data_IF_397798732211
#
_entry.id   IF_397798732211
#
_cell.length_a   1.000
_cell.length_b   1.000
_cell.length_c   1.000
_cell.angle_alpha   90.00
_cell.angle_beta   90.00
_cell.angle_gamma   90.00
#
_symmetry.space_group_name_H-M   'P 1'
#
loop_
_entity.id
_entity.type
_entity.pdbx_description
1 polymer ?
#
# COMPACT_ATOMS: atom_id res chain seq x y z
N UNK A 1 -30.12 17.75 11.39
CA UNK A 1 -31.00 18.20 10.33
C UNK A 1 -31.95 17.15 10.96
N UNK A 2 -33.89 17.02 11.00
CA UNK A 2 -34.63 16.18 10.82
C UNK A 2 -35.43 15.70 9.66
N UNK A 3 -35.76 14.62 9.55
CA UNK A 3 -36.14 13.89 8.22
C UNK A 3 -36.25 15.07 7.49
N UNK A 4 -37.45 15.79 8.04
CA UNK A 4 -38.31 16.85 7.12
C UNK A 4 -37.56 17.49 6.36
N UNK A 5 -36.47 18.13 7.09
CA UNK A 5 -35.61 19.13 6.26
C UNK A 5 -34.66 18.51 5.20
N UNK A 6 -34.54 17.62 5.87
CA UNK A 6 -33.60 16.68 4.60
C UNK A 6 -34.19 16.22 3.23
N UNK A 7 -35.53 16.04 3.28
CA UNK A 7 -36.33 15.94 2.24
C UNK A 7 -37.04 16.78 1.83
N UNK A 8 -37.40 18.52 2.24
CA UNK A 8 -37.48 19.51 1.37
C UNK A 8 -35.93 19.87 0.99
N UNK A 9 -35.24 19.53 1.20
CA UNK A 9 -33.28 19.87 0.97
C UNK A 9 -33.00 19.22 0.03
N UNK A 10 -33.49 17.78 -0.67
CA UNK A 10 -33.07 17.26 -1.15
C UNK A 10 -34.55 17.57 -2.77
N UNK A 11 -35.69 17.53 -2.25
CA UNK A 11 -36.38 17.63 -3.16
C UNK A 11 -36.18 19.54 -4.07
N UNK A 12 -35.62 20.50 -3.34
CA UNK A 12 -34.91 21.39 -3.95
C UNK A 12 -34.17 21.56 -4.89
N UNK A 13 -33.31 20.52 -4.25
CA UNK A 13 -31.82 20.40 -4.86
C UNK A 13 -31.95 19.85 -6.35
N UNK A 14 -33.32 18.72 -6.74
CA UNK A 14 -33.58 18.47 -7.85
C UNK A 14 -34.38 19.26 -8.33
N UNK A 15 -34.70 20.56 -7.96
CA UNK A 15 -35.91 21.31 -8.33
C UNK A 15 -37.68 20.68 -8.44
N UNK A 16 -37.87 19.66 -8.24
CA UNK A 16 -39.06 19.38 -7.73
C UNK A 16 -40.05 20.26 -7.30
N UNK A 17 -41.15 19.90 -7.34
CA UNK A 17 -42.68 20.43 -6.88
C UNK A 17 -42.81 19.42 -5.60
N UNK A 18 -43.99 19.69 -4.99
CA UNK A 18 -44.98 18.63 -3.95
C UNK A 18 -45.44 17.62 -4.68
N UNK A 19 -46.06 18.13 -5.58
CA UNK A 19 -46.63 17.12 -6.38
C UNK A 19 -45.95 16.34 -7.35
N UNK A 20 -44.84 17.04 -7.86
CA UNK A 20 -44.07 15.90 -8.36
C UNK A 20 -43.09 14.61 -7.87
N UNK A 21 -42.61 14.94 -6.54
CA UNK A 21 -42.07 14.01 -5.67
C UNK A 21 -43.38 13.08 -5.21
N UNK A 22 -44.27 13.54 -5.18
CA UNK A 22 -45.39 12.26 -4.80
C UNK A 22 -45.85 12.09 -5.84
N UNK A 23 -45.67 12.11 -7.05
CA UNK A 23 -45.74 11.46 -8.25
C UNK A 23 -44.99 10.33 -8.53
N UNK A 24 -43.65 11.00 -8.67
CA UNK A 24 -42.16 10.26 -8.31
C UNK A 24 -42.20 8.74 -7.13
N UNK A 25 -43.10 8.97 -5.85
CA UNK A 25 -42.85 8.47 -4.96
C UNK A 25 -44.29 7.51 -4.70
N UNK A 26 -45.47 7.52 -5.60
CA UNK A 26 -46.85 6.50 -6.05
C UNK A 26 -47.38 7.18 -4.12
N UNK A 27 -47.06 8.00 -4.03
CA UNK A 27 -47.93 8.76 -2.84
C UNK A 27 -49.18 9.70 -3.25
N UNK A 28 -49.88 10.32 -2.01
CA UNK A 28 -50.46 11.41 -2.36
C UNK A 28 -49.89 13.00 -1.54
N UNK A 29 -50.18 13.72 -2.51
CA UNK A 29 -49.47 15.28 -2.37
C UNK A 29 -49.59 15.68 -0.74
N UNK A 30 -50.46 15.20 -0.28
CA UNK A 30 -50.78 15.41 1.17
C UNK A 30 -49.95 14.34 2.16
N UNK A 31 -49.73 13.65 1.21
CA UNK A 31 -48.30 12.85 2.10
C UNK A 31 -47.10 13.64 2.90
N UNK A 32 -46.67 13.61 1.23
CA UNK A 32 -45.54 14.72 0.73
C UNK A 32 -45.38 15.82 1.74
N UNK A 33 -46.73 16.65 1.79
CA UNK A 33 -46.25 17.86 2.59
C UNK A 33 -46.45 17.24 4.03
N UNK A 34 -47.33 16.43 4.60
CA UNK A 34 -47.23 15.88 5.75
C UNK A 34 -45.34 15.65 6.17
N UNK A 35 -45.18 15.07 5.46
CA UNK A 35 -43.41 14.57 5.81
C UNK A 35 -42.90 15.86 6.04
N UNK A 36 -42.92 16.53 4.86
CA UNK A 36 -42.34 17.99 4.96
C UNK A 36 -42.44 19.18 6.04
N UNK A 37 -43.94 18.67 6.49
CA UNK A 37 -44.29 19.96 7.89
C UNK A 37 -43.99 18.74 8.78
N UNK A 38 -43.17 17.26 8.94
CA UNK A 38 -42.81 16.71 10.34
C UNK A 38 -43.85 16.31 11.02
N UNK A 39 -45.11 16.51 10.07
CA UNK A 39 -46.54 16.10 10.73
C UNK A 39 -47.30 14.49 10.63
N UNK A 40 -46.33 13.83 9.91
CA UNK A 40 -46.23 12.27 9.68
C UNK A 40 -44.68 11.46 9.69
N UNK A 41 -44.33 10.82 9.98
CA UNK A 41 -43.05 9.97 9.27
C UNK A 41 -43.13 8.82 8.19
N UNK A 42 -42.86 8.83 7.47
CA UNK A 42 -42.51 7.43 6.10
C UNK A 42 -42.56 6.41 7.25
N UNK A 43 -43.35 5.40 6.14
CA UNK A 43 -42.69 4.05 6.52
C UNK A 43 -41.91 3.66 5.96
N UNK A 44 -41.22 2.74 6.32
CA UNK A 44 -39.69 2.15 6.12
C UNK A 44 -39.72 1.98 4.57
N UNK A 45 -40.94 1.64 4.15
CA UNK A 45 -40.70 0.91 2.57
C UNK A 45 -40.83 2.14 1.81
N UNK A 46 -41.08 3.81 2.11
CA UNK A 46 -41.16 4.84 1.93
C UNK A 46 -40.05 5.35 1.97
N UNK A 47 -39.21 5.17 3.21
CA UNK A 47 -37.48 5.70 3.39
C UNK A 47 -36.97 5.01 2.48
N UNK A 48 -36.57 3.68 1.95
CA UNK A 48 -36.30 3.15 0.88
C UNK A 48 -36.40 3.44 -0.49
N UNK A 49 -37.61 3.96 -0.47
CA UNK A 49 -37.62 4.42 -1.69
C UNK A 49 -37.49 5.97 -2.30
N UNK A 50 -37.14 6.85 -0.67
CA UNK A 50 -36.66 8.08 -1.07
C UNK A 50 -35.47 8.42 -0.81
N UNK A 51 -34.64 7.27 -0.28
CA UNK A 51 -33.64 6.98 -0.30
C UNK A 51 -32.69 6.95 -1.92
N UNK A 52 -33.29 5.68 -2.73
CA UNK A 52 -32.91 5.32 -4.03
C UNK A 52 -33.23 6.68 -4.89
N UNK A 53 -34.61 7.36 -4.92
CA UNK A 53 -34.87 8.55 -5.82
C UNK A 53 -33.99 9.53 -5.54
N UNK A 54 -33.61 9.53 -4.32
CA UNK A 54 -32.26 10.64 -3.98
C UNK A 54 -31.08 10.82 -4.06
N UNK A 55 -30.59 9.32 -4.32
CA UNK A 55 -29.43 8.68 -4.83
C UNK A 55 -28.69 8.95 -3.29
N UNK A 56 -29.32 8.68 -1.95
CA UNK A 56 -28.65 9.01 -0.97
C UNK A 56 -28.81 7.82 0.06
N UNK A 57 -27.94 7.39 1.23
CA UNK A 57 -28.23 6.60 2.06
C UNK A 57 -29.49 6.63 2.87
N UNK A 58 -29.98 5.01 3.38
CA UNK A 58 -30.79 5.82 4.27
C UNK A 58 -30.43 6.22 5.65
N UNK A 59 -29.16 5.52 5.72
CA UNK A 59 -28.67 6.32 7.33
C UNK A 59 -28.43 7.67 7.34
N UNK A 60 -28.06 8.19 6.08
CA UNK A 60 -28.50 9.80 6.12
C UNK A 60 -29.93 10.31 6.02
N UNK A 61 -30.93 9.77 5.71
CA UNK A 61 -32.14 10.33 6.23
C UNK A 61 -32.68 10.27 7.30
N UNK A 62 -32.04 9.07 8.10
CA UNK A 62 -32.81 9.02 9.23
C UNK A 62 -32.01 9.03 10.78
N UNK A 63 -30.25 9.65 10.19
CA UNK A 63 -29.80 10.29 11.33
C UNK A 63 -30.10 11.71 11.83
N UNK A 64 -29.80 11.99 12.89
CA UNK A 64 -30.04 13.80 13.26
C UNK A 64 -28.67 14.42 13.52
N UNK A 65 -27.53 13.60 13.03
CA UNK A 65 -26.47 14.05 12.90
C UNK A 65 -25.89 14.56 11.73
N UNK A 66 -25.36 15.54 11.12
CA UNK A 66 -24.73 16.57 10.12
C UNK A 66 -24.00 15.28 9.76
N UNK A 67 -24.08 14.21 8.62
CA UNK A 67 -23.50 13.92 7.76
C UNK A 67 -23.14 14.36 6.62
N UNK A 68 -22.38 14.64 6.11
CA UNK A 68 -22.41 15.00 4.55
C UNK A 68 -22.68 13.45 3.91
N UNK A 69 -23.83 14.31 2.46
CA UNK A 69 -24.65 13.65 1.82
C UNK A 69 -23.39 12.65 0.61
N UNK A 70 -23.58 11.67 1.32
CA UNK A 70 -22.83 10.71 1.07
C UNK A 70 -23.96 9.82 -0.20
N UNK A 71 -23.91 10.60 -1.57
CA UNK A 71 -24.31 9.79 -2.99
C UNK A 71 -24.42 8.50 -2.84
N UNK A 72 -25.67 7.62 -3.23
CA UNK A 72 -25.25 6.45 -3.71
C UNK A 72 -25.02 6.43 -5.13
N UNK A 73 -23.94 6.09 -5.74
CA UNK A 73 -23.62 6.01 -7.75
C UNK A 73 -25.26 5.04 -7.75
N UNK A 74 -26.04 5.22 -8.17
CA UNK A 74 -27.24 4.17 -8.51
C UNK A 74 -27.12 4.40 -10.18
N UNK A 75 -26.41 3.71 -10.83
CA UNK A 75 -26.16 3.72 -12.26
C UNK A 75 -25.50 2.34 -12.65
N UNK A 76 -25.67 1.12 -11.90
CA UNK A 76 -25.18 -0.54 -12.33
C UNK A 76 -25.16 -0.89 -11.12
N UNK A 77 -25.61 -2.22 -11.21
CA UNK A 77 -25.81 -3.65 -10.37
C UNK A 77 -25.69 -3.47 -9.05
N UNK A 78 -26.40 -4.26 -8.06
CA UNK A 78 -26.18 -4.90 -6.83
C UNK A 78 -24.89 -5.49 -7.13
N UNK A 79 -23.47 -5.40 -7.03
CA UNK A 79 -22.20 -5.63 -6.97
C UNK A 79 -21.12 -5.42 -6.46
N UNK A 80 -21.55 -4.76 -4.71
CA UNK A 80 -20.89 -4.69 -3.72
C UNK A 80 -20.36 -5.54 -3.64
N UNK A 81 -18.90 -6.60 -4.25
CA UNK A 81 -18.44 -7.67 -4.13
C UNK A 81 -18.58 -7.98 -2.24
N UNK A 82 -18.71 -9.05 -2.01
CA UNK A 82 -18.84 -9.53 -0.91
C UNK A 82 -18.03 -10.46 -0.70
N UNK A 83 -16.83 -10.29 -0.16
CA UNK A 83 -15.83 -11.47 0.03
C UNK A 83 -16.16 -12.61 1.15
N UNK A 84 -16.25 -13.38 0.52
CA UNK A 84 -16.99 -14.72 1.36
C UNK A 84 -15.77 -15.12 2.02
N UNK A 85 -16.09 -15.98 2.94
CA UNK A 85 -15.46 -16.81 3.85
C UNK A 85 -14.35 -18.22 3.29
N UNK A 86 -14.91 -18.48 2.19
CA UNK A 86 -14.03 -19.71 1.19
C UNK A 86 -12.86 -18.33 0.38
N UNK A 87 -13.23 -17.02 0.12
CA UNK A 87 -12.38 -16.57 -0.79
C UNK A 87 -11.48 -16.12 -0.10
N UNK A 88 -11.56 -15.44 1.59
CA UNK A 88 -11.24 -15.23 2.29
C UNK A 88 -9.94 -16.04 3.07
N UNK A 89 -10.42 -17.45 3.10
CA UNK A 89 -9.89 -18.07 3.51
C UNK A 89 -8.35 -18.44 1.82
N UNK A 90 -9.04 -18.51 1.37
CA UNK A 90 -7.98 -19.01 -0.46
C UNK A 90 -7.13 -17.92 -0.14
N UNK A 91 -7.30 -16.70 -0.12
CA UNK A 91 -6.66 -15.37 -0.04
C UNK A 91 -5.01 -15.39 0.97
N UNK A 92 -5.70 -16.19 2.49
CA UNK A 92 -4.18 -15.75 3.15
C UNK A 92 -3.91 -16.94 2.96
N UNK A 93 -4.32 -18.39 2.31
CA UNK A 93 -3.29 -19.82 2.06
C UNK A 93 -2.19 -19.35 1.03
N UNK A 94 -3.21 -18.62 -0.30
CA UNK A 94 -2.14 -18.44 -0.96
C UNK A 94 -1.01 -17.45 -0.66
N UNK A 95 -1.88 -16.63 -0.11
CA UNK A 95 -0.63 -15.45 0.54
C UNK A 95 0.47 -15.80 1.47
N UNK A 96 0.48 -16.74 1.97
CA UNK A 96 1.36 -17.64 2.88
C UNK A 96 1.95 -18.12 2.45
N UNK A 97 2.01 -18.64 1.08
CA UNK A 97 2.42 -19.76 -0.14
C UNK A 97 3.57 -18.43 -0.73
N UNK A 98 2.88 -17.42 -1.35
CA UNK A 98 3.41 -16.48 -1.95
C UNK A 98 4.22 -15.63 -1.38
N UNK A 99 4.36 -15.47 0.40
CA UNK A 99 5.29 -14.96 1.12
C UNK A 99 6.70 -15.52 1.07
N UNK A 100 6.59 -17.26 0.89
CA UNK A 100 7.66 -17.91 1.00
C UNK A 100 8.82 -17.75 -0.53
N UNK A 101 7.56 -17.62 -1.63
CA UNK A 101 8.05 -17.19 -3.35
C UNK A 101 9.03 -16.65 -2.88
N UNK A 102 7.98 -14.76 -2.56
CA UNK A 102 8.85 -13.51 -2.73
C UNK A 102 9.90 -13.41 -1.86
N UNK A 103 9.94 -14.19 -0.45
CA UNK A 103 11.54 -14.15 0.48
C UNK A 103 12.71 -14.83 -0.57
N UNK A 104 12.38 -15.89 -1.35
CA UNK A 104 13.17 -16.68 -1.55
C UNK A 104 13.69 -16.12 -3.27
N UNK A 105 12.74 -15.18 -3.72
CA UNK A 105 13.48 -14.86 -5.10
C UNK A 105 14.13 -13.32 -4.48
N UNK A 106 13.79 -12.61 -3.70
CA UNK A 106 15.01 -11.65 -2.59
C UNK A 106 16.13 -12.63 -3.08
N UNK A 107 15.93 -13.36 -1.89
CA UNK A 107 17.44 -14.36 -1.89
C UNK A 107 18.02 -15.07 -2.90
N UNK A 108 17.16 -14.90 -3.80
CA UNK A 108 18.11 -15.30 -5.12
C UNK A 108 19.08 -13.64 -5.50
N UNK A 109 18.09 -13.08 -5.42
CA UNK A 109 18.65 -11.31 -5.94
C UNK A 109 20.27 -11.17 -5.26
N UNK A 110 20.13 -11.80 -3.93
CA UNK A 110 20.90 -11.49 -3.09
C UNK A 110 22.74 -12.40 -3.48
N UNK A 111 22.10 -13.00 -3.60
CA UNK A 111 23.32 -14.39 -3.68
C UNK A 111 23.75 -14.28 -5.57
N UNK A 112 22.91 -13.41 -6.01
CA UNK A 112 23.12 -13.44 -7.36
C UNK A 112 24.50 -12.91 -8.15
N UNK A 113 24.48 -12.27 -6.41
CA UNK A 113 25.88 -11.23 -6.68
C UNK A 113 27.56 -12.25 -6.29
N UNK A 114 27.10 -13.09 -5.55
CA UNK A 114 28.14 -13.91 -4.94
C UNK A 114 29.22 -14.76 -5.96
N UNK A 115 28.38 -15.18 -7.17
CA UNK A 115 29.40 -15.86 -8.32
C UNK A 115 30.04 -14.59 -8.47
N UNK A 116 29.79 -13.33 -9.05
CA UNK A 116 30.89 -12.15 -9.31
C UNK A 116 32.05 -12.24 -8.00
N UNK A 117 31.78 -11.85 -7.13
CA UNK A 117 32.48 -11.73 -5.73
C UNK A 117 33.59 -12.29 -5.86
N UNK A 118 33.12 -14.07 -5.89
CA UNK A 118 34.32 -15.07 -5.43
C UNK A 118 35.29 -15.26 -6.83
N UNK A 119 34.72 -15.59 -8.02
CA UNK A 119 35.41 -15.36 -8.99
C UNK A 119 36.36 -14.47 -9.58
N UNK A 120 36.13 -13.17 -9.15
CA UNK A 120 36.96 -11.72 -8.82
C UNK A 120 37.92 -11.96 -7.82
N UNK A 121 37.86 -12.40 -6.82
CA UNK A 121 38.87 -12.53 -5.96
C UNK A 121 39.58 -13.66 -6.02
N UNK A 122 38.73 -15.10 -6.43
CA UNK A 122 39.57 -16.03 -6.67
C UNK A 122 40.99 -15.69 -7.71
N UNK A 123 40.62 -14.89 -8.55
CA UNK A 123 41.81 -15.05 -10.12
C UNK A 123 42.37 -13.78 -9.39
N UNK A 124 42.42 -12.98 -8.86
CA UNK A 124 43.49 -12.37 -8.59
C UNK A 124 44.11 -13.04 -7.29
N UNK A 125 44.09 -13.77 -6.69
CA UNK A 125 45.28 -14.14 -6.07
C UNK A 125 45.70 -15.85 -7.09
N UNK A 126 45.50 -15.71 -8.23
CA UNK A 126 45.91 -17.03 -8.65
C UNK A 126 45.48 -18.00 -8.20
N UNK A 127 44.19 -18.53 -7.15
CA UNK A 127 43.90 -19.66 -7.25
C UNK A 127 42.89 -20.46 -8.27
N UNK A 128 42.47 -19.57 -9.18
CA UNK A 128 42.16 -20.17 -10.67
C UNK A 128 42.64 -19.68 -11.70
N UNK A 129 43.40 -20.50 -12.68
CA UNK A 129 43.66 -19.77 -13.79
C UNK A 129 43.20 -19.35 -14.89
N UNK A 130 42.44 -18.51 -14.60
CA UNK A 130 41.35 -17.47 -15.48
C UNK A 130 41.73 -16.36 -15.57
N UNK A 131 41.99 -15.25 -16.10
CA UNK A 131 42.15 -13.69 -16.26
C UNK A 131 40.95 -13.06 -15.69
N UNK A 132 41.33 -11.64 -15.12
CA UNK A 132 40.43 -11.56 -14.56
C UNK A 132 39.25 -11.19 -15.27
N UNK A 133 39.45 -10.43 -16.83
CA UNK A 133 38.52 -10.00 -17.47
C UNK A 133 37.60 -11.17 -16.92
N UNK A 134 37.71 -12.34 -17.53
CA UNK A 134 37.26 -13.38 -18.07
C UNK A 134 36.42 -14.10 -16.62
N UNK A 135 36.91 -14.06 -15.48
CA UNK A 135 36.13 -13.95 -14.51
C UNK A 135 35.19 -12.69 -14.22
N UNK A 136 34.87 -11.88 -14.04
CA UNK A 136 34.28 -10.77 -13.94
C UNK A 136 33.29 -11.20 -15.11
N UNK A 137 33.18 -11.64 -16.26
CA UNK A 137 32.64 -11.75 -17.20
C UNK A 137 31.63 -12.67 -16.88
N UNK A 138 32.24 -13.78 -16.57
CA UNK A 138 31.10 -14.84 -16.43
C UNK A 138 30.57 -14.72 -15.09
N UNK A 139 30.84 -14.08 -13.81
CA UNK A 139 30.03 -13.53 -13.02
C UNK A 139 28.63 -12.76 -13.14
N UNK A 140 29.36 -11.54 -14.63
CA UNK A 140 28.08 -10.88 -15.13
C UNK A 140 26.93 -11.43 -15.35
N UNK A 141 27.18 -12.61 -16.36
CA UNK A 141 26.55 -13.60 -16.66
C UNK A 141 25.64 -14.70 -15.33
N UNK A 142 26.33 -15.22 -14.97
CA UNK A 142 25.79 -15.85 -13.89
C UNK A 142 25.06 -14.55 -12.97
N UNK A 143 25.54 -13.71 -12.47
CA UNK A 143 24.49 -12.76 -11.81
C UNK A 143 22.85 -12.14 -12.74
N UNK A 144 23.36 -12.35 -13.88
CA UNK A 144 21.76 -11.69 -14.79
C UNK A 144 21.06 -13.12 -15.07
N UNK A 145 21.75 -14.42 -15.42
CA UNK A 145 20.86 -15.86 -15.38
C UNK A 145 19.65 -15.86 -14.25
N UNK A 146 21.05 -15.84 -12.93
CA UNK A 146 20.30 -15.47 -11.31
C UNK A 146 18.59 -14.57 -11.19
N UNK A 147 19.35 -13.43 -11.63
CA UNK A 147 17.99 -12.50 -11.26
C UNK A 147 16.76 -12.89 -12.40
N UNK A 148 17.06 -12.95 -13.71
CA UNK A 148 15.95 -13.76 -14.40
C UNK A 148 15.30 -14.56 -14.23
N UNK A 149 15.50 -15.23 -12.87
CA UNK A 149 14.51 -16.66 -12.26
C UNK A 149 14.08 -16.10 -11.28
N UNK A 150 14.58 -15.12 -10.37
CA UNK A 150 13.63 -14.23 -9.47
C UNK A 150 13.17 -13.37 -9.87
N UNK A 151 13.10 -12.76 -10.96
CA UNK A 151 12.22 -11.46 -11.69
C UNK A 151 10.66 -12.48 -12.39
N UNK A 152 11.08 -14.13 -12.90
CA UNK A 152 10.16 -14.99 -13.21
C UNK A 152 9.39 -15.54 -11.94
N UNK A 153 9.76 -15.64 -10.47
CA UNK A 153 8.89 -16.09 -9.54
C UNK A 153 7.78 -14.76 -8.78
N UNK A 154 8.99 -13.40 -9.17
CA UNK A 154 8.28 -12.67 -8.77
C UNK A 154 6.97 -12.02 -9.50
N UNK A 155 7.14 -12.01 -10.81
CA UNK A 155 6.05 -11.85 -11.77
C UNK A 155 5.13 -12.60 -11.92
N UNK A 156 5.41 -14.35 -11.41
CA UNK A 156 4.34 -15.32 -11.87
C UNK A 156 3.42 -15.09 -9.91
N UNK A 157 4.17 -15.00 -9.26
CA UNK A 157 3.07 -14.16 -8.20
C UNK A 157 2.12 -13.16 -8.14
N UNK A 158 2.80 -12.28 -8.55
CA UNK A 158 1.92 -10.89 -9.17
C UNK A 158 0.97 -11.51 -9.96
N UNK A 159 0.74 -12.16 -11.09
CA UNK A 159 -0.35 -12.27 -12.00
C UNK A 159 -1.40 -13.71 -11.23
N UNK A 160 -0.99 -14.28 -9.88
CA UNK A 160 -1.56 -15.02 -9.30
C UNK A 160 -2.75 -13.94 -8.28
N UNK A 161 -2.10 -12.91 -7.93
CA UNK A 161 -2.70 -11.90 -7.45
C UNK A 161 -3.95 -11.22 -8.15
N UNK A 162 -4.09 -11.13 -9.44
CA UNK A 162 -4.77 -10.48 -10.14
C UNK A 162 -6.58 -10.71 -9.71
N UNK A 163 -6.70 -11.96 -9.20
CA UNK A 163 -7.94 -11.97 -8.94
C UNK A 163 -8.49 -11.18 -7.54
N UNK A 164 -7.81 -10.72 -6.34
CA UNK A 164 -7.58 -10.54 -5.30
C UNK A 164 -7.04 -8.56 -5.52
N UNK A 165 -7.48 -8.13 -6.44
CA UNK A 165 -6.97 -6.77 -6.73
C UNK A 165 -8.03 -6.05 -6.30
N UNK A 166 -9.30 -6.57 -6.10
CA UNK A 166 -10.31 -5.79 -5.70
C UNK A 166 -9.97 -4.89 -4.73
N UNK A 167 -9.61 -6.00 -3.48
CA UNK A 167 -9.09 -5.79 -2.51
C UNK A 167 -8.34 -4.68 -1.70
N UNK A 168 -7.65 -3.98 -2.89
CA UNK A 168 -6.41 -2.53 -3.15
C UNK A 168 -7.40 -1.61 -3.50
N UNK A 169 -8.61 -1.87 -4.55
CA UNK A 169 -9.09 -0.86 -5.55
C UNK A 169 -10.35 -0.33 -4.98
N UNK A 170 -11.25 -1.40 -4.88
CA UNK A 170 -12.52 -1.49 -4.96
C UNK A 170 -13.01 -1.54 -3.38
N UNK A 171 -13.82 -1.03 -3.14
CA UNK A 171 -15.04 -0.91 -1.89
C UNK A 171 -15.85 -2.75 -1.76
N UNK A 172 -15.51 -2.96 -0.93
CA UNK A 172 -15.74 -4.37 -0.58
C UNK A 172 -16.51 -4.87 0.80
N UNK A 173 -16.99 -5.28 0.77
CA UNK A 173 -18.18 -6.11 1.94
C UNK A 173 -17.79 -7.23 2.50
N UNK A 174 -17.76 -7.28 3.98
CA UNK A 174 -17.21 -8.54 4.55
C UNK A 174 -18.78 -9.49 4.89
N UNK A 175 -18.40 -10.47 4.10
CA UNK A 175 -19.51 -11.63 4.84
C UNK A 175 -19.56 -11.83 6.37
N UNK A 176 -20.48 -11.85 7.04
CA UNK A 176 -20.59 -12.50 8.26
C UNK A 176 -19.29 -13.34 8.92
N UNK A 177 -18.91 -13.06 10.13
CA UNK A 177 -17.95 -14.31 10.54
C UNK A 177 -16.23 -14.20 9.73
N UNK A 178 -16.34 -13.16 8.85
CA UNK A 178 -15.12 -13.39 7.89
C UNK A 178 -14.01 -12.62 9.12
N UNK A 179 -14.66 -11.36 9.68
CA UNK A 179 -13.75 -10.59 10.32
C UNK A 179 -13.58 -11.47 11.80
N UNK A 180 -14.96 -11.93 12.57
CA UNK A 180 -14.02 -12.60 13.38
C UNK A 180 -13.28 -13.97 13.13
N UNK A 181 -13.32 -14.48 12.07
CA UNK A 181 -12.39 -15.94 11.68
C UNK A 181 -10.52 -14.75 11.25
N UNK A 182 -10.94 -13.85 10.43
CA UNK A 182 -8.84 -12.67 10.24
C UNK A 182 -8.94 -12.74 11.81
N UNK A 183 -9.82 -11.82 12.82
CA UNK A 183 -9.01 -11.40 14.24
C UNK A 183 -8.35 -12.25 14.81
N UNK A 184 -9.27 -13.66 15.07
CA UNK A 184 -8.87 -15.30 15.98
C UNK A 184 -7.34 -15.29 15.05
N UNK A 185 -7.30 -15.37 13.77
CA UNK A 185 -5.96 -16.20 13.02
C UNK A 185 -4.66 -14.73 13.24
N UNK A 186 -5.25 -13.47 13.34
CA UNK A 186 -4.06 -12.61 13.44
C UNK A 186 -3.74 -12.70 14.89
N UNK A 187 -4.61 -12.93 15.56
CA UNK A 187 -4.23 -13.05 17.50
C UNK A 187 -3.59 -14.08 17.36
N UNK A 188 -3.70 -15.90 16.81
CA UNK A 188 -2.96 -16.53 16.96
C UNK A 188 -1.23 -16.08 16.32
N UNK A 189 -1.54 -15.71 15.31
CA UNK A 189 -0.12 -14.94 14.48
C UNK A 189 0.64 -14.07 15.16
N UNK A 190 -0.04 -13.27 16.44
CA UNK A 190 0.83 -11.96 16.14
C UNK A 190 2.02 -12.76 17.02
N UNK A 191 1.61 -13.50 18.41
CA UNK A 191 3.03 -14.18 18.74
C UNK A 191 4.24 -13.91 18.05
N UNK A 192 4.04 -14.62 16.68
CA UNK A 192 5.08 -15.00 15.59
C UNK A 192 5.44 -14.24 15.02
N UNK A 193 4.76 -13.23 14.33
CA UNK A 193 4.84 -12.39 13.66
C UNK A 193 6.34 -11.51 14.60
N UNK A 194 5.86 -11.01 15.66
CA UNK A 194 6.66 -10.41 16.72
C UNK A 194 7.85 -11.32 16.78
N UNK A 195 8.20 -12.07 17.49
CA UNK A 195 9.31 -12.90 17.39
C UNK A 195 10.11 -13.26 16.13
N UNK A 196 9.34 -13.66 15.04
CA UNK A 196 10.09 -13.16 13.95
C UNK A 196 10.62 -11.91 13.36
N UNK A 197 10.23 -10.93 13.49
CA UNK A 197 10.79 -9.66 13.60
C UNK A 197 11.42 -9.31 14.30
N UNK A 198 11.70 -9.48 15.47
CA UNK A 198 12.59 -9.80 16.76
C UNK A 198 14.02 -10.01 16.25
N UNK A 199 13.87 -11.50 15.75
CA UNK A 199 15.13 -12.50 15.38
C UNK A 199 15.39 -11.51 13.96
N UNK A 200 14.39 -11.15 12.43
CA UNK A 200 14.57 -10.52 11.41
C UNK A 200 15.71 -8.97 11.84
N UNK A 201 15.50 -8.51 12.68
CA UNK A 201 16.38 -7.28 12.97
C UNK A 201 17.39 -7.01 13.62
N UNK A 202 17.50 -8.32 14.36
CA UNK A 202 19.04 -9.02 15.18
C UNK A 202 19.76 -9.65 14.31
N UNK A 203 19.36 -10.30 13.23
CA UNK A 203 20.63 -10.54 11.70
C UNK A 203 20.68 -9.56 11.28
N UNK A 204 19.46 -8.65 10.59
CA UNK A 204 19.95 -7.24 9.82
C UNK A 204 21.33 -6.73 10.96
N UNK A 205 20.87 -6.17 12.20
CA UNK A 205 22.34 -5.32 12.91
C UNK A 205 23.28 -5.94 13.03
N UNK A 206 23.56 -7.50 13.67
CA UNK A 206 24.71 -8.23 13.36
C UNK A 206 25.71 -8.43 12.22
N UNK A 207 24.95 -8.58 10.89
CA UNK A 207 25.04 -8.63 10.10
C UNK A 207 26.34 -7.45 9.27
N UNK A 208 26.66 -6.79 9.58
CA UNK A 208 28.15 -6.35 9.24
C UNK A 208 29.16 -6.95 10.46
N UNK A 209 28.73 -7.42 11.00
CA UNK A 209 30.41 -8.22 11.88
C UNK A 209 31.54 -9.05 11.24
N UNK A 210 30.55 -10.19 10.08
CA UNK A 210 31.42 -11.26 10.06
C UNK A 210 32.29 -9.82 9.15
N UNK A 211 31.80 -8.78 8.13
CA UNK A 211 32.93 -7.96 7.69
C UNK A 211 33.85 -7.19 8.19
N UNK A 212 33.18 -6.92 9.38
CA UNK A 212 34.26 -5.73 10.57
C UNK A 212 35.54 -6.99 11.14
N UNK A 213 35.23 -8.07 10.98
CA UNK A 213 35.99 -9.51 11.35
C UNK A 213 37.23 -9.30 10.29
N UNK A 214 36.70 -9.51 9.25
CA UNK A 214 37.28 -9.60 7.91
C UNK A 214 38.26 -8.98 7.49
N UNK A 215 38.10 -7.15 8.01
CA UNK A 215 39.18 -6.11 7.77
C UNK A 215 40.48 -6.56 8.35
N UNK A 216 40.44 -7.11 10.06
CA UNK A 216 41.52 -7.31 10.48
C UNK A 216 42.04 -8.64 9.93
N UNK A 217 41.69 -9.14 8.90
CA UNK A 217 42.74 -10.23 8.47
C UNK A 217 43.48 -9.32 6.86
N UNK A 218 44.72 -9.83 7.29
CA UNK A 218 45.35 -9.42 5.82
C UNK A 218 45.26 -9.92 4.18
N UNK A 219 44.43 -10.80 4.43
CA UNK A 219 43.83 -11.36 3.12
C UNK A 219 42.48 -11.12 2.05
N UNK A 220 42.97 -10.33 1.51
CA UNK A 220 41.88 -9.89 0.61
C UNK A 220 40.75 -11.49 0.41
N UNK A 221 41.03 -12.18 -0.43
CA UNK A 221 39.65 -13.65 -0.27
C UNK A 221 39.14 -13.82 0.51
N UNK A 222 39.87 -13.75 1.77
CA UNK A 222 39.06 -13.87 3.53
C UNK A 222 38.19 -12.42 3.57
N UNK A 223 38.36 -11.42 3.34
CA UNK A 223 37.66 -10.45 3.76
C UNK A 223 36.45 -10.34 2.16
N UNK A 224 36.05 -11.09 1.16
CA UNK A 224 35.44 -11.00 0.55
C UNK A 224 34.12 -12.31 0.70
N UNK A 225 35.08 -13.52 1.57
CA UNK A 225 33.94 -14.60 1.80
C UNK A 225 33.40 -13.83 3.22
N UNK A 226 33.93 -12.94 4.04
CA UNK A 226 33.24 -12.49 5.33
C UNK A 226 32.51 -11.73 4.85
N UNK A 227 32.75 -10.42 3.55
CA UNK A 227 31.08 -10.02 3.15
C UNK A 227 30.05 -10.78 2.64
N UNK A 228 30.48 -11.93 2.16
CA UNK A 228 29.49 -13.06 1.58
C UNK A 228 28.31 -13.23 2.45
N UNK A 229 29.30 -13.44 3.79
CA UNK A 229 28.69 -14.07 5.39
C UNK A 229 27.73 -12.94 5.52
N UNK A 230 28.04 -11.76 5.40
CA UNK A 230 27.49 -10.54 6.18
C UNK A 230 26.33 -10.36 5.35
N UNK A 231 26.14 -10.55 3.47
CA UNK A 231 25.06 -10.83 2.62
C UNK A 231 24.03 -11.49 3.22
N UNK A 232 24.45 -12.76 3.09
CA UNK A 232 23.69 -14.18 3.30
C UNK A 232 22.91 -13.70 4.70
N UNK A 233 23.77 -13.58 5.71
CA UNK A 233 22.94 -13.18 7.41
C UNK A 233 21.76 -11.29 7.08
N UNK A 234 22.44 -11.02 6.48
CA UNK A 234 20.95 -9.91 6.16
C UNK A 234 20.11 -10.14 5.67
N UNK A 235 20.49 -11.29 4.09
CA UNK A 235 19.32 -12.00 3.36
C UNK A 235 18.43 -12.53 4.45
N UNK A 236 19.05 -13.55 5.19
CA UNK A 236 17.92 -14.16 5.63
C UNK A 236 17.57 -13.38 6.68
N UNK A 237 17.50 -12.29 7.23
CA UNK A 237 16.72 -10.98 8.08
C UNK A 237 15.72 -10.83 6.93
N UNK A 238 16.17 -10.27 5.84
CA UNK A 238 15.09 -9.45 5.03
C UNK A 238 14.15 -10.83 4.39
N UNK A 239 14.30 -12.13 4.17
CA UNK A 239 13.64 -13.39 3.95
C UNK A 239 12.27 -13.71 5.14
N UNK A 240 13.25 -13.42 6.90
CA UNK A 240 11.94 -13.12 7.59
C UNK A 240 11.08 -12.30 7.92
N UNK A 241 11.57 -10.68 7.26
CA UNK A 241 10.78 -9.68 7.19
C UNK A 241 9.04 -10.23 6.05
N UNK A 242 10.23 -10.26 4.94
CA UNK A 242 8.84 -10.73 4.24
C UNK A 242 7.74 -11.96 4.21
N UNK A 243 8.42 -12.66 5.10
CA UNK A 243 7.40 -14.42 5.27
C UNK A 243 6.61 -13.73 6.44
N UNK A 244 6.93 -12.93 7.64
CA UNK A 244 6.36 -12.21 8.06
C UNK A 244 5.60 -11.73 7.95
N UNK A 245 5.80 -9.99 7.31
CA UNK A 245 4.95 -9.29 7.01
C UNK A 245 3.96 -9.64 5.70
N UNK A 246 4.51 -9.82 4.46
CA UNK A 246 3.60 -10.58 3.83
C UNK A 246 2.09 -11.40 4.38
N UNK A 247 2.69 -12.26 5.04
CA UNK A 247 1.47 -12.81 5.92
C UNK A 247 0.30 -11.97 7.04
N UNK A 248 0.96 -10.85 7.88
CA UNK A 248 0.43 -10.49 8.35
C UNK A 248 -0.21 -8.90 7.68
N UNK A 249 0.44 -8.18 6.50
CA UNK A 249 -0.40 -7.33 5.90
C UNK A 249 -1.19 -7.70 5.08
N UNK A 250 -1.65 -9.17 4.64
CA UNK A 250 -2.92 -10.26 4.08
C UNK A 250 -3.75 -10.11 5.03
N UNK A 251 -3.67 -10.32 6.20
CA UNK A 251 -4.68 -10.23 7.32
C UNK A 251 -5.48 -8.90 7.88
N UNK A 252 -4.69 -7.66 7.94
CA UNK A 252 -4.99 -6.51 7.60
C UNK A 252 -5.47 -5.62 6.42
N UNK A 253 -5.13 -6.32 5.52
CA UNK A 253 -6.04 -5.89 4.50
C UNK A 253 -7.66 -6.61 4.44
N UNK A 254 -7.72 -7.18 5.17
CA UNK A 254 -8.97 -7.94 4.96
C UNK A 254 -10.14 -7.36 6.07
N UNK A 255 -9.39 -7.11 7.17
CA UNK A 255 -10.04 -6.45 8.23
C UNK A 255 -10.00 -4.90 7.28
N UNK A 256 -9.59 -4.07 6.91
CA UNK A 256 -9.10 -2.40 6.74
C UNK A 256 -8.39 -2.08 7.77
N UNK A 257 -7.28 -2.75 8.39
CA UNK A 257 -6.64 -2.19 9.32
C UNK A 257 -5.26 -1.81 8.68
N UNK A 258 -5.23 -0.61 9.75
CA UNK A 258 -3.53 0.24 9.53
C UNK A 258 -3.77 1.20 8.01
N UNK A 259 -2.32 0.60 7.15
CA UNK A 259 -2.49 1.10 6.15
C UNK A 259 -3.62 1.19 5.16
N UNK A 260 -3.92 -0.32 5.21
CA UNK A 260 -5.44 -0.75 4.37
C UNK A 260 -7.09 0.05 4.75
N UNK A 261 -6.96 1.15 5.68
CA UNK A 261 -7.50 1.92 5.94
C UNK A 261 -8.15 2.76 4.48
N UNK A 262 -9.53 2.77 4.16
CA UNK A 262 -9.75 3.89 3.41
C UNK A 262 -9.28 5.52 3.40
N UNK A 263 -9.54 5.70 4.54
CA UNK A 263 -8.61 6.92 4.52
C UNK A 263 -7.18 7.13 4.56
N UNK A 264 -6.46 5.96 4.99
CA UNK A 264 -4.86 6.19 4.79
C UNK A 264 -4.87 5.75 2.99
N UNK A 265 -5.28 5.19 2.44
CA UNK A 265 -4.88 5.24 0.82
C UNK A 265 -5.53 6.34 0.19
N UNK A 266 -6.89 6.83 0.50
CA UNK A 266 -6.60 7.93 0.40
C UNK A 266 -5.35 9.24 0.46
N UNK A 267 -5.13 9.01 1.51
CA UNK A 267 -4.02 9.98 2.30
C UNK A 267 -2.47 9.78 1.37
N UNK A 268 -2.39 8.29 1.01
CA UNK A 268 -1.10 7.62 0.44
C UNK A 268 -1.05 8.51 -1.14
N UNK A 269 -2.31 8.39 -1.72
CA UNK A 269 -2.59 8.87 -3.11
C UNK A 269 -2.42 10.57 -3.50
N UNK A 270 -2.51 11.22 -2.49
CA UNK A 270 -2.57 12.63 -2.21
C UNK A 270 -0.63 13.02 -1.82
N UNK A 271 -0.27 11.74 -1.01
CA UNK A 271 1.36 11.84 -0.81
C UNK A 271 2.06 11.64 -2.34
N UNK A 272 1.83 10.65 -2.83
CA UNK A 272 2.51 10.50 -3.97
C UNK A 272 2.42 11.44 -4.48
N UNK A 273 1.51 12.01 -5.09
CA UNK A 273 1.20 12.71 -6.00
C UNK A 273 2.04 14.18 -5.74
N UNK A 274 1.81 14.79 -4.52
CA UNK A 274 2.66 15.44 -3.71
C UNK A 274 4.48 15.39 -3.82
N UNK A 275 4.80 13.95 -3.76
CA UNK A 275 5.76 13.72 -3.55
C UNK A 275 6.37 13.73 -5.17
N UNK A 276 5.38 13.26 -6.30
CA UNK A 276 6.17 13.31 -7.33
C UNK A 276 6.21 14.60 -8.07
N UNK A 277 5.24 15.45 -7.44
CA UNK A 277 5.41 17.09 -7.57
C UNK A 277 6.73 17.69 -7.39
N UNK A 278 6.95 17.25 -5.87
CA UNK A 278 8.05 17.87 -5.31
C UNK A 278 9.81 17.44 -6.02
N UNK A 279 9.42 15.92 -6.37
CA UNK A 279 10.77 15.68 -6.66
C UNK A 279 11.00 16.20 -8.35
N UNK A 280 9.79 16.35 -8.94
CA UNK A 280 10.13 16.99 -10.38
C UNK A 280 10.72 18.53 -10.29
N UNK A 281 9.97 19.64 -9.32
CA UNK A 281 10.44 20.61 -9.19
C UNK A 281 11.62 20.31 -9.16
N UNK A 282 11.97 19.56 -7.87
CA UNK A 282 13.52 19.32 -6.95
C UNK A 282 14.69 19.69 -8.49
N UNK A 283 14.01 18.41 -9.12
CA UNK A 283 15.02 17.60 -10.60
C UNK A 283 15.20 19.29 -11.36
N UNK A 284 13.83 20.01 -11.67
CA UNK A 284 13.59 21.11 -12.85
C UNK A 284 14.62 22.54 -11.96
N UNK A 285 14.56 22.86 -10.66
CA UNK A 285 15.43 23.32 -10.46
C UNK A 285 16.95 23.44 -10.44
N UNK A 286 17.86 21.76 -10.42
CA UNK A 286 18.24 21.59 -10.13
C UNK A 286 19.18 21.32 -11.62
N UNK A 287 18.10 21.19 -12.83
CA UNK A 287 18.61 21.24 -14.04
C UNK A 287 18.38 22.64 -14.80
N UNK A 288 18.01 23.79 -14.48
CA UNK A 288 18.01 24.91 -14.24
C UNK A 288 19.54 25.66 -13.84
N UNK A 289 19.96 25.23 -12.70
CA UNK A 289 20.75 26.05 -12.43
C UNK A 289 22.06 25.24 -12.86
N UNK A 290 22.07 23.94 -13.15
CA UNK A 290 22.68 23.53 -14.51
C UNK A 290 23.41 24.17 -15.75
N UNK A 291 22.17 24.78 -16.06
CA UNK A 291 22.27 25.12 -17.72
C UNK A 291 22.33 26.45 -17.82
N UNK A 292 21.93 27.42 -16.51
CA UNK A 292 21.56 28.73 -16.75
C UNK A 292 23.07 29.38 -15.73
N UNK A 293 23.76 28.88 -15.42
CA UNK A 293 24.94 29.29 -14.47
C UNK A 293 26.38 28.80 -15.41
N UNK A 294 26.98 29.64 -14.93
CA UNK A 294 28.52 29.42 -15.87
C UNK A 294 29.17 27.93 -15.24
N UNK A 295 30.10 27.50 -15.84
CA UNK A 295 30.67 25.98 -16.02
C UNK A 295 31.17 25.86 -15.08
N UNK A 296 31.57 26.95 -13.73
CA UNK A 296 32.64 26.42 -12.87
C UNK A 296 31.63 26.73 -11.57
N UNK A 297 29.83 26.44 -11.55
CA UNK A 297 29.55 26.13 -10.65
C UNK A 297 28.45 24.72 -10.21
N UNK A 298 29.23 24.50 -11.16
CA UNK A 298 29.22 22.12 -10.93
C UNK A 298 29.52 21.46 -9.37
N UNK A 299 30.65 22.45 -8.97
CA UNK A 299 30.78 22.18 -7.58
C UNK A 299 29.84 22.25 -6.79
N UNK A 300 28.97 22.93 -6.88
CA UNK A 300 27.91 23.53 -5.36
C UNK A 300 26.58 22.99 -5.88
N UNK A 301 26.31 22.85 -7.11
CA UNK A 301 25.27 21.79 -7.78
C UNK A 301 24.09 20.88 -6.63
N UNK A 302 25.39 20.13 -6.20
CA UNK A 302 24.83 19.20 -5.19
C UNK A 302 24.44 19.32 -3.52
N UNK A 303 24.34 20.50 -3.56
CA UNK A 303 23.98 20.95 -2.08
C UNK A 303 22.99 21.20 -2.11
N UNK A 304 21.75 20.98 -3.35
CA UNK A 304 20.30 21.41 -3.48
C UNK A 304 19.73 20.13 -3.46
N UNK A 305 20.47 18.61 -3.27
CA UNK A 305 20.08 17.26 -2.64
C UNK A 305 19.30 17.01 -1.11
N UNK A 306 20.39 17.66 -0.36
CA UNK A 306 20.36 17.23 1.02
C UNK A 306 19.38 18.61 1.62
N UNK A 307 18.90 19.81 1.28
CA UNK A 307 18.26 20.89 1.02
C UNK A 307 16.72 20.05 0.70
N UNK A 308 16.95 19.47 -0.61
CA UNK A 308 15.69 19.08 -0.75
C UNK A 308 15.29 17.28 0.08
N UNK A 309 16.31 17.09 0.61
CA UNK A 309 15.99 15.73 1.29
C UNK A 309 15.14 16.73 2.94
N UNK A 310 15.66 17.01 2.99
CA UNK A 310 14.81 18.19 4.64
C UNK A 310 13.98 18.60 4.09
N UNK A 311 13.18 19.74 3.23
CA UNK A 311 12.18 20.39 3.00
C UNK A 311 11.16 19.49 2.65
N UNK A 312 11.45 18.12 1.84
CA UNK A 312 10.37 17.24 1.45
C UNK A 312 10.12 16.51 3.03
N UNK A 313 11.01 16.23 4.20
CA UNK A 313 10.14 16.03 5.25
C UNK A 313 9.23 17.05 5.68
N UNK A 314 9.34 18.34 5.86
CA UNK A 314 8.60 19.59 6.16
C UNK A 314 6.95 19.46 5.22
N UNK A 315 7.45 19.04 4.05
CA UNK A 315 6.54 19.11 2.92
C UNK A 315 5.79 18.25 3.22
N UNK A 316 5.82 16.63 3.55
CA UNK A 316 4.94 15.61 3.78
C UNK A 316 4.11 16.08 5.70
N UNK A 317 5.28 16.62 6.69
CA UNK A 317 4.08 16.95 7.80
C UNK A 317 3.17 17.81 6.95
N UNK A 318 3.45 18.90 6.39
CA UNK A 318 2.46 19.88 6.16
C UNK A 318 1.16 19.12 5.47
N UNK A 319 1.55 18.29 4.57
CA UNK A 319 0.19 17.24 4.01
C UNK A 319 -0.25 16.68 5.10
N UNK A 320 0.14 16.63 6.03
CA UNK A 320 -0.50 15.53 7.47
C UNK A 320 -1.48 15.96 7.74
N UNK A 321 -0.84 17.37 7.85
CA UNK A 321 -1.54 18.50 9.24
C UNK A 321 -2.93 19.01 7.96
N UNK A 322 -2.62 19.10 7.00
CA UNK A 322 -4.05 19.74 6.08
C UNK A 322 -5.12 18.64 5.81
N UNK A 323 -4.37 17.51 5.75
CA UNK A 323 -5.33 16.44 5.52
C UNK A 323 -6.26 15.70 6.66
N UNK A 324 -5.59 15.79 8.51
CA UNK A 324 -6.25 15.77 9.55
C UNK A 324 -6.91 17.01 9.68
N UNK A 325 -7.21 17.80 9.38
CA UNK A 325 -8.05 19.15 9.63
C UNK A 325 -8.97 19.37 8.79
N UNK A 326 -8.82 18.52 7.45
CA UNK A 326 -9.92 18.70 6.49
C UNK A 326 -10.96 17.52 7.26
N UNK A 327 -10.26 16.01 7.68
CA UNK A 327 -10.93 15.21 7.82
C UNK A 327 -11.27 15.74 9.46
N UNK A 328 -11.83 16.36 9.82
CA UNK A 328 -12.13 17.19 11.34
C UNK A 328 -13.35 18.09 11.00
N UNK A 329 -13.11 18.64 10.03
CA UNK A 329 -13.95 20.02 9.43
C UNK A 329 -15.34 19.36 8.43
N UNK A 330 -15.56 18.21 8.41
CA UNK A 330 -16.46 17.37 7.59
C UNK A 330 -16.81 16.13 8.91
#
# INVERSE_FOLDING_TARGET
MILADKIIRLRKKYGWSQEELAEKMNVSRQAVSKWEAAQTTPDLDKILQLSALFGVTTDYLLKDEIEDEEFTDDTNDTNVKKLSLSEANAFIAWRKTASVLIALATMLCIVSIMPLLILTSASQLAYINISENLAGGIGIISLFLIISVAVVIFTSVGFKNKPYEFLDNEYFETEYGVVGMVKERQKAYHNTYIKTNIIAIFLCVISPVPLICGSFSDNDFLCVLFLIVTLLTAGAGAMLFIIAGVRWASMQKILKEGDFTQKEKKKSKVKGTVTLVYWLIVVAIYLSMLFSFDPSNYQSSWIIWPIAGVLFVAVIVLCDFIEDKHDKQN
#
